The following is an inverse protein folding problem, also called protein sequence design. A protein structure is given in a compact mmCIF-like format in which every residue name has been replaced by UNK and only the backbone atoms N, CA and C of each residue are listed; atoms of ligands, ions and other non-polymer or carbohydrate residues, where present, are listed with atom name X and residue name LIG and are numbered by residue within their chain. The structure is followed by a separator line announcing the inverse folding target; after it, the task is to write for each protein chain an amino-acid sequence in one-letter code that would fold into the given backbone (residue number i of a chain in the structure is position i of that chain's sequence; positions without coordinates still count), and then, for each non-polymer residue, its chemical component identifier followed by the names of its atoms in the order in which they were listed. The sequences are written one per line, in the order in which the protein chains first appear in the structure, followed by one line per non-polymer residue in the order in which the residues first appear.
data_IF_909548359011
#
_entry.id   IF_909548359011
#
_cell.length_a   1.000
_cell.length_b   1.000
_cell.length_c   1.000
_cell.angle_alpha   90.00
_cell.angle_beta   90.00
_cell.angle_gamma   90.00
#
_symmetry.space_group_name_H-M   'P 1'
#
loop_
_entity.id
_entity.type
_entity.pdbx_description
1 polymer ?
#
# COMPACT_ATOMS: atom_id res chain seq x y z
N UNK A 1 17.62 -25.17 22.56
CA UNK A 1 16.30 -23.96 21.72
C UNK A 1 15.58 -22.66 21.75
N UNK A 2 15.98 -22.49 23.04
CA UNK A 2 15.61 -21.05 23.32
C UNK A 2 15.51 -19.88 22.83
N UNK A 3 16.87 -19.45 21.97
CA UNK A 3 17.63 -19.01 21.58
C UNK A 3 17.31 -18.82 19.87
N UNK A 4 17.16 -20.17 19.22
CA UNK A 4 16.71 -19.99 17.93
C UNK A 4 15.06 -19.32 17.88
N UNK A 5 14.41 -19.40 18.74
CA UNK A 5 13.13 -18.58 18.77
C UNK A 5 13.34 -17.33 18.64
N UNK A 6 14.25 -17.06 19.94
CA UNK A 6 14.42 -15.51 19.50
C UNK A 6 14.72 -14.76 18.36
N UNK A 7 16.14 -15.33 17.95
CA UNK A 7 16.92 -14.90 16.41
C UNK A 7 15.73 -14.71 15.38
N UNK A 8 14.83 -15.77 15.61
CA UNK A 8 13.97 -16.12 14.56
C UNK A 8 12.81 -15.02 15.00
N UNK A 9 12.28 -14.89 15.56
CA UNK A 9 11.38 -13.43 15.90
C UNK A 9 11.72 -11.84 15.44
N UNK A 10 13.13 -11.97 15.92
CA UNK A 10 13.79 -10.67 15.25
C UNK A 10 14.28 -10.61 14.04
N UNK A 11 14.68 -11.44 13.36
CA UNK A 11 14.68 -11.63 11.96
C UNK A 11 12.78 -11.38 11.15
N UNK A 12 11.89 -12.09 12.00
CA UNK A 12 10.62 -11.82 11.45
C UNK A 12 10.64 -10.04 11.54
N UNK A 13 10.52 -9.71 12.74
CA UNK A 13 10.22 -8.29 12.92
C UNK A 13 11.08 -7.32 12.16
N UNK A 14 12.45 -7.26 11.95
CA UNK A 14 12.91 -6.93 10.69
C UNK A 14 12.26 -6.82 9.48
N UNK A 15 12.28 -8.07 9.08
CA UNK A 15 11.49 -8.41 7.52
C UNK A 15 9.96 -7.75 7.57
N UNK A 16 9.45 -7.62 8.71
CA UNK A 16 7.79 -7.02 8.41
C UNK A 16 8.22 -5.55 8.42
N UNK A 17 9.14 -5.07 9.57
CA UNK A 17 9.25 -3.99 9.67
C UNK A 17 9.67 -2.98 8.35
N UNK A 18 10.94 -3.64 7.32
CA UNK A 18 11.20 -3.46 6.02
C UNK A 18 10.21 -3.07 5.37
N UNK A 19 9.40 -4.60 4.52
CA UNK A 19 8.20 -4.49 4.15
C UNK A 19 7.37 -3.37 3.72
N UNK A 20 6.30 -3.07 5.31
CA UNK A 20 5.53 -1.67 5.14
C UNK A 20 6.31 -0.81 4.72
N UNK A 21 8.22 -0.16 5.06
CA UNK A 21 8.39 0.89 5.13
C UNK A 21 8.62 1.14 3.04
N UNK A 22 9.05 0.03 2.60
CA UNK A 22 8.83 0.12 1.48
C UNK A 22 7.49 -0.22 0.53
N UNK A 23 6.35 -0.74 0.98
CA UNK A 23 4.97 -0.74 0.72
C UNK A 23 4.56 1.02 0.08
N UNK A 24 4.81 1.40 1.83
CA UNK A 24 4.75 3.27 1.54
C UNK A 24 5.90 4.15 0.66
N UNK A 25 6.60 4.08 0.81
CA UNK A 25 7.54 4.32 -0.05
C UNK A 25 7.28 4.33 -1.35
N UNK A 26 6.97 3.29 -2.03
CA UNK A 26 6.27 2.16 -3.61
C UNK A 26 5.15 3.12 -3.90
N UNK A 27 4.12 2.95 -2.67
CA UNK A 27 2.99 3.67 -2.85
C UNK A 27 2.62 5.38 -3.07
N UNK A 28 3.74 6.11 -1.88
CA UNK A 28 4.05 7.03 -2.11
C UNK A 28 4.54 7.66 -3.50
N UNK A 29 5.70 7.14 -4.24
CA UNK A 29 6.13 7.52 -5.35
C UNK A 29 5.28 7.54 -6.50
N UNK A 30 4.33 6.14 -6.44
CA UNK A 30 2.93 6.14 -7.74
C UNK A 30 2.69 6.83 -7.42
N UNK A 31 1.95 7.44 -6.25
CA UNK A 31 0.80 8.31 -6.45
C UNK A 31 1.54 9.50 -7.08
N UNK A 32 2.36 10.30 -6.39
CA UNK A 32 3.14 11.64 -6.48
C UNK A 32 3.47 11.44 -8.39
N UNK A 33 4.01 10.79 -8.88
CA UNK A 33 4.46 10.71 -10.35
C UNK A 33 2.83 10.73 -11.18
N UNK A 34 2.45 9.76 -10.52
CA UNK A 34 0.66 10.10 -11.37
C UNK A 34 -0.02 11.02 -11.11
N UNK A 35 0.22 11.68 -10.25
CA UNK A 35 -0.38 13.08 -9.92
C UNK A 35 0.19 13.97 -10.76
N UNK A 36 1.52 14.22 -11.07
CA UNK A 36 2.04 14.84 -12.13
C UNK A 36 1.73 14.73 -13.18
N UNK A 37 1.45 13.69 -13.72
CA UNK A 37 0.91 12.67 -14.97
C UNK A 37 -0.31 13.81 -15.24
N UNK A 38 -1.45 13.67 -14.33
CA UNK A 38 -2.59 14.03 -14.32
C UNK A 38 -2.48 15.65 -14.33
N UNK A 39 -1.73 16.41 -13.80
CA UNK A 39 -1.61 17.48 -13.92
C UNK A 39 -1.43 18.32 -15.07
N UNK A 40 -0.30 17.55 -16.09
CA UNK A 40 0.50 17.58 -17.05
C UNK A 40 -1.16 17.53 -18.43
N UNK A 41 -1.36 16.57 -18.04
CA UNK A 41 -2.68 16.26 -18.52
C UNK A 41 -3.59 17.06 -18.62
N UNK A 42 -4.20 17.59 -17.31
CA UNK A 42 -5.04 18.80 -16.98
C UNK A 42 -4.27 19.71 -17.94
N UNK A 43 -3.18 20.52 -17.73
CA UNK A 43 -2.92 21.38 -18.48
C UNK A 43 -2.86 21.80 -19.95
N UNK A 44 -3.72 21.14 -20.98
CA UNK A 44 -3.54 20.49 -22.22
C UNK A 44 -4.90 19.75 -22.78
N UNK A 45 -6.04 20.25 -23.04
CA UNK A 45 -7.08 19.98 -23.92
C UNK A 45 -6.84 18.91 -25.37
N UNK A 46 -5.57 19.87 -25.92
CA UNK A 46 -5.13 18.51 -26.89
C UNK A 46 -4.42 17.04 -26.63
N UNK A 47 -3.88 17.25 -25.49
CA UNK A 47 -2.99 15.27 -24.92
C UNK A 47 -4.74 14.81 -24.48
N UNK A 48 -5.25 15.49 -23.68
CA UNK A 48 -6.53 14.66 -23.48
C UNK A 48 -7.38 13.75 -24.02
N UNK A 49 -7.72 14.35 -25.31
CA UNK A 49 -8.12 13.37 -26.15
C UNK A 49 -7.35 12.44 -26.87
N UNK A 50 -5.72 12.70 -27.02
CA UNK A 50 -4.89 12.05 -27.60
C UNK A 50 -4.57 10.97 -26.53
N UNK A 51 -4.51 11.31 -25.51
CA UNK A 51 -3.75 9.81 -24.43
C UNK A 51 -5.06 9.75 -23.52
N UNK A 52 -5.92 9.52 -23.70
CA UNK A 52 -6.91 9.04 -22.85
C UNK A 52 -6.79 7.51 -22.24
N UNK A 53 -6.43 6.82 -22.59
CA UNK A 53 -5.55 5.44 -22.17
C UNK A 53 -4.86 5.68 -21.14
N UNK A 54 -3.68 6.39 -21.28
CA UNK A 54 -2.57 7.06 -20.04
C UNK A 54 -3.18 7.98 -18.92
N UNK A 55 -4.07 8.55 -19.18
CA UNK A 55 -4.97 9.11 -17.87
C UNK A 55 -5.67 7.92 -17.44
N UNK A 56 -6.37 7.01 -18.12
CA UNK A 56 -7.21 5.37 -17.55
C UNK A 56 -5.98 5.07 -16.55
N UNK A 57 -4.99 4.68 -17.33
CA UNK A 57 -3.93 4.20 -16.32
C UNK A 57 -2.95 5.30 -15.09
N UNK A 58 -3.01 6.21 -15.52
CA UNK A 58 -2.53 7.18 -13.96
C UNK A 58 -3.49 7.03 -13.36
N UNK A 59 -4.79 6.73 -13.46
CA UNK A 59 -5.82 6.87 -12.15
C UNK A 59 -5.61 5.26 -11.79
N UNK A 60 -5.50 4.42 -12.16
CA UNK A 60 -5.38 2.82 -12.07
C UNK A 60 -4.35 2.55 -11.05
N UNK A 61 -3.23 3.39 -11.44
CA UNK A 61 -1.60 3.65 -10.53
C UNK A 61 -2.21 4.61 -9.18
N UNK A 62 -2.98 5.85 -9.54
CA UNK A 62 -3.23 6.21 -8.23
C UNK A 62 -3.72 5.11 -7.52
N UNK A 63 -4.96 4.54 -7.92
CA UNK A 63 -5.76 3.93 -6.70
C UNK A 63 -4.86 2.75 -6.49
N UNK A 64 -4.06 1.96 -7.15
CA UNK A 64 -2.83 1.00 -6.69
C UNK A 64 -1.86 1.53 -5.67
N UNK A 65 -1.67 2.96 -6.01
CA UNK A 65 -0.48 3.15 -4.60
C UNK A 65 -1.38 3.44 -3.36
N UNK A 66 -2.45 4.22 -3.52
CA UNK A 66 -3.56 4.43 -2.33
C UNK A 66 -3.55 3.29 -1.51
N UNK A 67 -3.58 1.81 -2.35
CA UNK A 67 -3.49 0.54 -1.49
C UNK A 67 -2.50 0.02 -0.98
N UNK A 68 -1.69 0.52 -1.50
CA UNK A 68 -0.15 0.10 -1.12
C UNK A 68 -0.14 0.93 0.24
N UNK A 69 -0.35 2.37 0.10
CA UNK A 69 -0.47 3.25 1.10
C UNK A 69 -1.33 2.60 2.57
N UNK A 70 -2.18 2.47 2.37
CA UNK A 70 -3.70 1.52 2.90
C UNK A 70 -2.70 0.17 3.69
N UNK A 71 -2.53 -0.51 2.86
CA UNK A 71 -1.55 -1.99 3.26
C UNK A 71 -0.59 -1.62 4.49
N UNK A 72 0.22 -0.48 3.90
CA UNK A 72 1.72 -0.06 5.11
C UNK A 72 1.10 0.20 6.33
N UNK A 73 -0.23 1.33 6.68
CA UNK A 73 -0.57 1.72 7.39
C UNK A 73 -1.25 0.84 8.29
N UNK A 74 -2.07 -0.43 7.72
CA UNK A 74 -2.74 -1.00 8.26
C UNK A 74 -1.98 -1.97 8.86
N UNK A 75 -1.16 -2.14 8.52
CA UNK A 75 0.10 -3.04 8.95
C UNK A 75 1.07 -2.57 10.07
N UNK A 76 1.32 -1.31 9.96
CA UNK A 76 2.17 -0.57 11.26
C UNK A 76 0.92 -0.40 12.18
N UNK A 77 0.02 0.00 12.04
CA UNK A 77 -1.09 -0.05 13.13
C UNK A 77 -1.36 -1.27 14.37
N UNK A 78 -1.45 -2.55 13.26
CA UNK A 78 -1.13 -3.95 13.54
C UNK A 78 0.14 -4.34 14.26
N UNK A 79 1.25 -3.91 13.70
CA UNK A 79 2.38 -3.87 14.44
C UNK A 79 2.36 -2.81 16.62
N UNK A 80 1.88 -1.83 15.79
CA UNK A 80 1.52 -0.90 17.26
C UNK A 80 0.97 -1.13 18.37
N UNK A 81 -0.10 -2.12 18.18
CA UNK A 81 -1.21 -3.17 18.81
C UNK A 81 -0.67 -4.00 19.36
N UNK A 82 0.54 -5.06 18.85
CA UNK A 82 1.03 -5.92 19.25
C UNK A 82 2.15 -5.85 20.30
N UNK A 83 2.95 -4.77 19.97
CA UNK A 83 4.12 -4.15 21.13
C UNK A 83 2.89 -3.52 22.37
N UNK A 84 1.77 -2.81 22.00
CA UNK A 84 1.25 -2.22 23.66
C UNK A 84 0.60 -3.61 24.11
N UNK A 85 0.41 -4.47 24.03
CA UNK A 85 -0.17 -6.14 24.23
C UNK A 85 -1.84 -5.76 24.05
N UNK A 86 -2.52 -4.84 22.97
CA UNK A 86 -3.61 -4.52 23.35
C UNK A 86 -4.04 -5.68 21.73
N UNK A 87 -3.69 -6.88 22.08
CA UNK A 87 -4.04 -7.59 21.15
C UNK A 87 -5.79 -8.16 20.93
N UNK A 88 -6.11 -7.06 19.91
CA UNK A 88 -7.61 -8.07 19.70
C UNK A 88 -7.45 -9.02 18.43
N UNK A 89 -8.14 -10.31 18.89
CA UNK A 89 -8.29 -11.24 18.09
C UNK A 89 -9.17 -10.81 16.84
N UNK A 90 -8.06 -10.99 15.45
CA UNK A 90 -8.58 -11.00 14.61
C UNK A 90 -9.28 -11.88 13.35
N UNK A 91 -11.03 -11.92 12.75
CA UNK A 91 -11.10 -12.95 12.53
C UNK A 91 -10.98 -12.73 10.83
N UNK A 92 -10.57 -14.18 9.92
CA UNK A 92 -10.52 -14.13 8.68
C UNK A 92 -11.10 -12.95 8.20
N UNK A 93 -12.34 -12.89 8.25
CA UNK A 93 -13.22 -12.00 7.83
C UNK A 93 -12.48 -10.46 7.90
N UNK A 94 -12.66 -10.44 8.88
CA UNK A 94 -11.95 -8.42 9.29
C UNK A 94 -10.98 -8.34 8.50
N UNK A 95 -10.09 -9.18 7.98
CA UNK A 95 -8.72 -9.01 7.53
C UNK A 95 -8.97 -8.75 5.76
N UNK A 96 -10.04 -9.58 5.10
CA UNK A 96 -10.91 -9.68 4.09
C UNK A 96 -12.06 -8.55 3.59
N UNK A 97 -12.55 -7.97 4.19
CA UNK A 97 -13.30 -6.82 4.36
C UNK A 97 -12.66 -5.65 4.51
N UNK A 98 -11.13 -5.90 4.68
CA UNK A 98 -10.60 -4.46 4.64
C UNK A 98 -10.14 -3.85 3.53
N UNK A 99 -10.24 -2.28 3.38
CA UNK A 99 -10.38 -1.55 1.87
C UNK A 99 -9.26 -1.65 1.20
N UNK A 100 -8.12 -1.74 1.36
CA UNK A 100 -6.88 -2.42 0.65
C UNK A 100 -7.20 -3.72 -0.17
N UNK A 101 -7.25 -4.44 0.15
CA UNK A 101 -7.22 -5.65 -0.45
C UNK A 101 -8.14 -5.77 -2.16
N UNK A 102 -9.53 -5.48 -1.79
CA UNK A 102 -10.60 -4.51 -2.90
C UNK A 102 -9.56 -3.60 -3.90
N UNK A 103 -8.84 -2.44 -2.97
CA UNK A 103 -8.08 -1.36 -3.86
C UNK A 103 -6.85 -1.82 -4.68
N UNK A 104 -6.15 -2.94 -4.15
CA UNK A 104 -4.91 -3.88 -4.90
C UNK A 104 -5.52 -4.56 -6.39
N UNK A 105 -6.66 -5.35 -5.89
CA UNK A 105 -7.63 -6.11 -7.07
C UNK A 105 -7.69 -4.68 -8.31
N UNK A 106 -8.21 -3.92 -8.11
CA UNK A 106 -8.61 -2.79 -9.13
C UNK A 106 -7.13 -1.98 -9.76
N UNK A 107 -6.19 -1.85 -9.44
CA UNK A 107 -5.26 -0.90 -9.09
C UNK A 107 -4.01 -2.02 -10.01
N UNK A 108 -4.24 -3.49 -9.73
CA UNK A 108 -3.07 -4.36 -10.27
C UNK A 108 -3.23 -4.21 -11.53
N UNK A 109 -3.22 -3.16 -12.68
CA UNK A 109 -3.66 -3.16 -13.93
C UNK A 109 -2.69 -3.37 -14.87
#
# INVERSE_FOLDING_TARGET
MSQVNVTLTEQLYASTLLNYEYYMAIGGLAIFTNIIILIIFSCSSYLRVKYQLLIALAIGELINGVAFVLVGVTKQRLFQSMTSSTTRMRTIWSCATESYPGLLVLGAQ
#
